data_IF_297833314374
#
_entry.id   IF_297833314374
#
_cell.length_a   1.000
_cell.length_b   1.000
_cell.length_c   1.000
_cell.angle_alpha   90.00
_cell.angle_beta   90.00
_cell.angle_gamma   90.00
#
_symmetry.space_group_name_H-M   'P 1'
#
loop_
_entity.id
_entity.type
_entity.pdbx_description
1 polymer ?
#
# COMPACT_ATOMS: atom_id res chain seq x y z
N UNK A 1 -7.07 54.83 -13.41
CA UNK A 1 -8.15 54.33 -13.36
C UNK A 1 -8.32 52.89 -12.52
N UNK A 2 -8.18 52.77 -11.08
CA UNK A 2 -9.02 50.81 -11.10
C UNK A 2 -10.24 50.55 -10.64
N UNK A 3 -10.01 49.56 -11.46
CA UNK A 3 -11.65 48.88 -11.26
C UNK A 3 -11.82 48.13 -10.57
N UNK A 4 -13.07 48.95 -9.95
CA UNK A 4 -14.14 48.51 -8.50
C UNK A 4 -14.20 46.37 -8.69
N UNK A 5 -13.39 45.92 -7.65
CA UNK A 5 -14.05 44.12 -7.83
C UNK A 5 -15.44 44.54 -7.47
N UNK A 6 -16.13 43.84 -7.89
CA UNK A 6 -17.87 43.62 -7.96
C UNK A 6 -17.76 42.42 -7.17
N UNK A 7 -18.84 42.22 -6.62
CA UNK A 7 -19.40 41.22 -5.74
C UNK A 7 -19.38 40.12 -6.46
N UNK A 8 -20.06 39.99 -7.65
CA UNK A 8 -19.84 38.81 -8.19
C UNK A 8 -18.47 38.46 -8.62
N UNK A 9 -17.36 38.81 -8.99
CA UNK A 9 -16.05 38.30 -9.11
C UNK A 9 -15.52 37.88 -7.95
N UNK A 10 -15.60 38.98 -6.65
CA UNK A 10 -15.75 38.08 -5.47
C UNK A 10 -16.08 36.67 -5.07
N UNK A 11 -17.00 36.39 -5.14
CA UNK A 11 -18.08 35.39 -5.59
C UNK A 11 -17.42 33.92 -6.46
N UNK A 12 -17.05 34.26 -7.73
CA UNK A 12 -16.63 33.81 -8.29
C UNK A 12 -15.25 33.22 -7.99
N UNK A 13 -14.76 34.23 -7.67
CA UNK A 13 -12.96 33.50 -7.32
C UNK A 13 -12.63 33.31 -6.44
N UNK A 14 -13.82 32.96 -5.28
CA UNK A 14 -13.76 32.14 -3.67
C UNK A 14 -14.17 31.24 -4.40
N UNK A 15 -15.58 31.07 -5.05
CA UNK A 15 -15.88 29.68 -5.74
C UNK A 15 -14.89 29.15 -6.32
N UNK A 16 -14.03 29.40 -7.21
CA UNK A 16 -12.71 28.35 -7.64
C UNK A 16 -11.88 28.70 -6.86
N UNK A 17 -11.43 29.07 -5.19
CA UNK A 17 -10.86 28.66 -4.33
C UNK A 17 -11.07 27.57 -3.40
N UNK A 18 -12.44 27.06 -3.50
CA UNK A 18 -12.95 26.25 -2.68
C UNK A 18 -12.91 25.04 -3.33
N UNK A 19 -12.11 24.72 -4.71
CA UNK A 19 -12.56 23.42 -5.63
C UNK A 19 -10.87 22.93 -5.02
N UNK A 20 -9.82 24.04 -4.51
CA UNK A 20 -8.72 23.58 -3.50
C UNK A 20 -8.76 22.52 -2.85
N UNK A 21 -9.69 21.43 -2.80
CA UNK A 21 -9.97 20.47 -1.62
C UNK A 21 -8.33 20.05 -1.40
N UNK A 22 -7.89 19.98 0.10
CA UNK A 22 -7.03 19.70 0.62
C UNK A 22 -6.39 18.52 -0.18
N UNK A 23 -6.20 17.78 -1.21
CA UNK A 23 -5.66 16.68 -1.68
C UNK A 23 -4.03 16.29 -0.82
N UNK A 24 -4.19 14.86 -0.32
CA UNK A 24 -3.17 14.66 -0.04
C UNK A 24 -1.98 14.73 -1.15
N UNK A 25 -0.87 15.08 -0.54
CA UNK A 25 0.54 15.21 -1.86
C UNK A 25 0.69 13.64 -2.67
N UNK A 26 0.34 12.54 -1.67
CA UNK A 26 0.09 11.18 -2.16
C UNK A 26 -0.62 10.80 -3.63
N UNK A 27 -1.82 11.98 -3.77
CA UNK A 27 -2.64 11.97 -4.61
C UNK A 27 -2.32 12.34 -5.84
N UNK A 28 -1.59 13.70 -5.39
CA UNK A 28 -1.27 14.30 -6.85
C UNK A 28 -0.20 14.01 -7.40
N UNK A 29 0.29 12.12 -6.72
CA UNK A 29 1.94 11.50 -7.76
C UNK A 29 3.27 12.71 -7.94
N UNK A 30 2.97 13.10 -6.68
CA UNK A 30 4.42 14.38 -6.58
C UNK A 30 5.63 13.71 -6.56
N UNK A 31 6.89 13.43 -7.28
CA UNK A 31 8.17 13.09 -7.68
C UNK A 31 8.31 12.35 -6.64
N UNK A 32 8.58 10.92 -6.84
CA UNK A 32 9.31 10.26 -5.98
C UNK A 32 8.21 9.26 -5.47
N UNK A 33 6.95 9.66 -4.86
CA UNK A 33 6.05 8.74 -4.65
C UNK A 33 4.92 7.60 -5.31
N UNK A 34 5.22 6.77 -5.39
CA UNK A 34 3.96 6.20 -6.30
C UNK A 34 2.70 5.88 -5.42
N UNK A 35 1.61 6.37 -6.19
CA UNK A 35 0.29 6.28 -5.60
C UNK A 35 0.04 4.77 -4.93
N UNK A 36 -0.60 4.72 -4.15
CA UNK A 36 -1.74 3.44 -3.81
C UNK A 36 -1.92 2.38 -4.79
N UNK A 37 -2.42 2.99 -5.95
CA UNK A 37 -3.40 2.00 -6.79
C UNK A 37 -2.02 1.60 -7.82
N UNK A 38 -0.57 2.25 -7.68
CA UNK A 38 0.54 1.56 -8.58
C UNK A 38 1.36 0.66 -7.71
N UNK A 39 0.71 0.67 -6.68
CA UNK A 39 1.78 -0.20 -5.92
C UNK A 39 1.26 -1.90 -5.96
N UNK A 40 2.32 -2.63 -5.68
CA UNK A 40 2.47 -3.92 -6.33
C UNK A 40 1.79 -4.72 -5.25
N UNK A 41 0.73 -5.58 -5.15
CA UNK A 41 0.23 -6.71 -4.40
C UNK A 41 1.22 -7.60 -3.77
N UNK A 42 2.21 -7.93 -2.89
CA UNK A 42 2.87 -8.96 -2.57
C UNK A 42 2.45 -9.71 -1.84
N UNK A 43 2.62 -11.05 -2.07
CA UNK A 43 2.60 -12.25 -0.98
C UNK A 43 4.23 -12.71 -0.27
N UNK A 44 4.39 -13.03 0.96
CA UNK A 44 5.38 -13.46 1.04
C UNK A 44 5.17 -15.25 1.47
N UNK A 45 6.11 -15.87 1.39
CA UNK A 45 6.31 -17.60 1.58
C UNK A 45 7.63 -17.73 2.03
N UNK A 46 7.21 -18.88 3.30
CA UNK A 46 8.60 -18.38 4.06
C UNK A 46 8.91 -17.10 4.96
N UNK A 47 8.15 -16.91 6.25
CA UNK A 47 8.20 -15.29 6.22
C UNK A 47 9.17 -14.92 7.31
N UNK A 48 9.09 -16.55 8.09
CA UNK A 48 10.31 -16.33 9.35
C UNK A 48 11.77 -15.68 8.78
N UNK A 49 12.63 -15.31 9.58
CA UNK A 49 13.95 -15.01 9.57
C UNK A 49 14.32 -14.08 8.10
N UNK A 50 14.76 -14.93 7.59
CA UNK A 50 15.42 -14.04 6.35
C UNK A 50 13.91 -13.67 5.22
N UNK A 51 12.72 -14.26 5.64
CA UNK A 51 11.82 -13.79 4.74
C UNK A 51 11.38 -12.81 5.43
N UNK A 52 11.28 -12.25 6.45
CA UNK A 52 10.99 -11.16 7.35
C UNK A 52 11.80 -9.98 6.75
N UNK A 53 13.01 -10.03 6.82
CA UNK A 53 14.45 -9.24 6.32
C UNK A 53 13.75 -8.68 4.92
N UNK A 54 13.75 -9.76 3.91
CA UNK A 54 12.82 -9.58 2.27
C UNK A 54 11.62 -8.54 3.05
N UNK A 55 10.86 -9.27 2.98
CA UNK A 55 9.69 -8.16 3.00
C UNK A 55 9.87 -6.72 4.01
N UNK A 56 10.40 -6.88 4.66
CA UNK A 56 10.96 -5.34 5.46
C UNK A 56 11.53 -4.68 4.28
N UNK A 57 12.06 -5.24 2.97
CA UNK A 57 12.62 -4.40 1.89
C UNK A 57 11.53 -3.99 0.94
N UNK A 58 9.97 -4.71 1.32
CA UNK A 58 8.87 -4.93 0.10
C UNK A 58 7.87 -3.89 0.76
N UNK A 59 8.33 -3.02 2.03
CA UNK A 59 6.87 -2.41 2.74
C UNK A 59 6.88 -1.05 2.19
N UNK A 60 7.27 -0.47 0.86
CA UNK A 60 6.80 0.74 0.21
C UNK A 60 5.88 0.36 -0.80
N UNK A 61 5.45 -1.29 -0.99
CA UNK A 61 4.39 -1.57 -1.80
C UNK A 61 3.48 -2.48 -0.76
N UNK A 62 2.45 -2.97 -1.54
CA UNK A 62 1.39 -3.96 -0.14
C UNK A 62 1.47 -5.38 -0.40
N UNK A 63 1.04 -5.44 1.06
CA UNK A 63 1.20 -7.22 1.85
C UNK A 63 0.77 -7.08 2.01
N UNK A 64 0.36 -8.25 1.18
CA UNK A 64 -1.84 -8.67 1.45
C UNK A 64 -1.61 -10.23 1.55
N UNK A 65 -0.74 -11.00 1.56
CA UNK A 65 -0.42 -12.14 1.95
C UNK A 65 0.73 -12.57 2.48
N UNK A 66 0.76 -13.54 3.49
CA UNK A 66 1.73 -13.88 4.12
C UNK A 66 1.46 -15.89 4.49
N UNK A 67 2.55 -16.37 4.18
CA UNK A 67 2.03 -17.72 3.74
C UNK A 67 3.39 -18.63 4.89
N UNK A 68 3.37 -19.53 6.05
CA UNK A 68 3.81 -19.92 6.54
C UNK A 68 3.44 -21.45 7.30
N UNK A 69 4.24 -21.98 7.25
CA UNK A 69 4.25 -23.58 7.92
C UNK A 69 3.83 -23.34 9.68
N UNK A 70 4.80 -23.07 9.75
CA UNK A 70 5.47 -22.46 11.37
C UNK A 70 5.13 -21.39 12.38
N UNK A 71 3.75 -20.84 12.22
CA UNK A 71 2.90 -19.66 12.48
C UNK A 71 3.55 -19.25 14.60
N UNK A 72 4.04 -20.07 14.78
CA UNK A 72 4.66 -19.47 16.14
C UNK A 72 5.80 -18.82 15.63
N UNK A 73 7.02 -19.23 14.90
CA UNK A 73 8.37 -18.96 14.39
C UNK A 73 7.96 -17.43 13.38
N UNK A 74 6.28 -17.25 12.81
CA UNK A 74 6.27 -16.32 12.41
C UNK A 74 5.52 -15.39 12.96
N UNK A 75 5.26 -15.55 14.04
CA UNK A 75 3.89 -14.50 14.58
C UNK A 75 4.34 -13.17 14.49
N UNK A 76 5.94 -12.86 14.58
CA UNK A 76 5.99 -11.43 14.67
C UNK A 76 6.20 -10.59 13.79
N UNK A 77 6.18 -11.31 12.64
CA UNK A 77 5.84 -11.03 11.21
C UNK A 77 3.99 -10.68 10.47
N UNK A 78 3.57 -11.61 11.18
CA UNK A 78 2.10 -11.57 10.76
C UNK A 78 1.86 -10.53 12.11
N UNK A 79 2.23 -10.18 12.83
CA UNK A 79 1.82 -9.08 13.93
C UNK A 79 1.94 -7.65 13.47
N UNK A 80 3.19 -7.51 12.55
CA UNK A 80 4.00 -6.85 11.78
C UNK A 80 2.64 -6.22 10.65
N UNK A 81 2.25 -6.90 9.99
CA UNK A 81 1.11 -6.78 8.98
C UNK A 81 -0.18 -7.44 8.90
N UNK A 82 -0.76 -7.03 10.03
CA UNK A 82 -1.68 -6.85 10.54
C UNK A 82 -3.16 -6.85 9.31
N UNK A 83 -2.73 -6.68 8.09
CA UNK A 83 -3.75 -6.28 7.29
C UNK A 83 -3.85 -7.51 6.09
N UNK A 84 -2.14 -7.87 6.03
CA UNK A 84 -2.18 -9.24 5.39
C UNK A 84 -2.95 -10.49 6.00
N UNK A 85 -3.33 -11.44 5.26
CA UNK A 85 -3.98 -12.61 5.40
C UNK A 85 -3.11 -13.70 5.99
N UNK A 86 -2.55 -14.50 6.33
CA UNK A 86 -1.99 -15.23 7.28
C UNK A 86 -2.40 -16.80 6.38
N UNK A 87 -1.81 -17.64 5.83
CA UNK A 87 -1.84 -18.54 5.37
C UNK A 87 -1.06 -20.23 5.91
N UNK A 88 -1.52 -20.91 6.01
CA UNK A 88 -0.33 -22.26 6.24
C UNK A 88 0.33 -22.58 4.72
N UNK A 89 -0.68 -22.84 3.70
CA UNK A 89 -0.88 -23.94 2.92
C UNK A 89 -0.41 -22.48 1.64
N UNK A 90 0.85 -22.33 0.61
CA UNK A 90 0.63 -21.65 -0.51
C UNK A 90 -0.19 -21.80 -1.51
N UNK A 91 -0.28 -23.22 -1.69
CA UNK A 91 -1.39 -23.61 -2.94
C UNK A 91 -2.75 -22.67 -2.46
N UNK A 92 -3.15 -23.04 -1.26
CA UNK A 92 -4.60 -22.55 -0.91
C UNK A 92 -4.62 -20.89 -0.69
N UNK A 93 -3.58 -20.54 -0.42
CA UNK A 93 -3.02 -19.13 -0.57
C UNK A 93 -3.24 -18.83 -2.45
N UNK A 94 -2.35 -19.09 -3.13
CA UNK A 94 -2.75 -18.57 -4.45
C UNK A 94 -4.13 -19.00 -5.09
N UNK A 95 -4.87 -19.72 -4.27
CA UNK A 95 -6.43 -20.57 -4.96
C UNK A 95 -7.41 -19.35 -4.68
N UNK A 96 -7.14 -18.71 -3.03
CA UNK A 96 -8.05 -17.98 -2.28
C UNK A 96 -7.49 -16.52 -2.70
N UNK A 97 -6.30 -16.25 -2.80
CA UNK A 97 -6.03 -14.90 -2.89
C UNK A 97 -5.38 -14.43 -4.25
N UNK A 98 -6.31 -13.94 -4.70
CA UNK A 98 -6.27 -13.65 -6.72
C UNK A 98 -5.67 -12.02 -6.86
N UNK A 99 -5.51 -11.56 -6.04
CA UNK A 99 -5.07 -9.56 -5.82
C UNK A 99 -3.37 -9.70 -5.96
N UNK A 100 -2.86 -10.95 -5.66
CA UNK A 100 -1.09 -11.46 -5.82
C UNK A 100 -0.58 -10.62 -6.80
N UNK A 101 0.13 -9.54 -7.22
CA UNK A 101 0.75 -9.40 -8.53
C UNK A 101 2.50 -9.97 -8.11
N UNK A 102 3.01 -10.02 -6.96
CA UNK A 102 4.12 -10.56 -6.48
C UNK A 102 4.67 -11.54 -5.47
N UNK A 103 5.14 -12.14 -5.60
CA UNK A 103 5.49 -13.40 -4.81
C UNK A 103 6.86 -12.88 -4.14
N UNK A 104 7.37 -13.17 -2.95
CA UNK A 104 8.63 -13.43 -2.06
C UNK A 104 9.07 -14.43 -1.60
N UNK A 105 9.86 -15.35 -2.41
CA UNK A 105 10.29 -16.60 -1.41
C UNK A 105 11.36 -16.57 -0.84
N UNK A 106 11.11 -17.38 0.60
CA UNK A 106 12.31 -17.81 1.20
C UNK A 106 12.05 -18.71 2.25
N UNK A 107 11.57 -19.53 1.20
CA UNK A 107 11.55 -21.16 2.19
C UNK A 107 13.21 -20.80 2.23
N UNK A 108 13.30 -22.55 2.77
CA UNK A 108 14.62 -23.27 2.83
C UNK A 108 14.77 -23.53 1.52
N UNK A 109 15.62 -24.50 0.90
CA UNK A 109 16.14 -25.29 -0.11
C UNK A 109 15.81 -26.81 0.40
#
# INVERSE_FOLDING_TARGET
MKTPITRRQFVATTAAASLVQILPSRVLGREGHKPPSERLNIAGIGVGGMGQANLSNCEEENIVALCDVDHDYAAKVFAKYPRAKVYTDYREMKEKQKDIDAVVIATPD
#
